data_IF_679308397835
#
_entry.id   IF_679308397835
#
_cell.length_a   1.000
_cell.length_b   1.000
_cell.length_c   1.000
_cell.angle_alpha   90.00
_cell.angle_beta   90.00
_cell.angle_gamma   90.00
#
_symmetry.space_group_name_H-M   'P 1'
#
loop_
_entity.id
_entity.type
_entity.pdbx_description
1 polymer ?
#
# COMPACT_ATOMS: atom_id res chain seq x y z
N UNK A 1 19.03 29.50 -10.10
CA UNK A 1 17.46 28.63 -9.52
C UNK A 1 16.60 30.17 -9.10
N UNK A 2 15.25 30.12 -9.57
CA UNK A 2 14.13 30.26 -9.15
C UNK A 2 14.08 30.07 -8.09
N UNK A 3 14.43 31.51 -6.78
CA UNK A 3 13.57 31.37 -5.39
C UNK A 3 12.45 31.06 -5.35
N UNK A 4 12.35 29.81 -4.99
CA UNK A 4 11.01 28.91 -4.06
C UNK A 4 10.59 29.82 -3.27
N UNK A 5 9.17 29.80 -3.27
CA UNK A 5 8.46 30.56 -2.52
C UNK A 5 8.02 30.11 -1.38
N UNK A 6 8.23 30.88 0.28
CA UNK A 6 7.67 30.22 1.03
C UNK A 6 6.98 28.97 1.20
N UNK A 7 6.01 28.87 0.47
CA UNK A 7 4.91 27.75 0.49
C UNK A 7 5.68 26.75 -0.31
N UNK A 8 6.40 26.66 -1.03
CA UNK A 8 7.37 25.48 -2.05
C UNK A 8 7.98 24.84 -1.07
N UNK A 9 8.74 25.76 -0.32
CA UNK A 9 9.82 25.15 0.58
C UNK A 9 9.08 24.48 1.65
N UNK A 10 7.99 24.67 2.34
CA UNK A 10 7.41 23.75 3.08
C UNK A 10 6.74 22.48 2.02
N UNK A 11 6.29 22.70 1.11
CA UNK A 11 6.16 20.92 0.09
C UNK A 11 7.02 20.58 0.12
N UNK A 12 8.30 21.18 -0.14
CA UNK A 12 9.71 20.49 -0.41
C UNK A 12 10.14 19.69 0.57
N UNK A 13 9.34 20.27 1.83
CA UNK A 13 10.09 19.21 3.03
C UNK A 13 9.40 18.53 3.25
N UNK A 14 7.74 18.67 3.04
CA UNK A 14 7.06 17.92 3.20
C UNK A 14 7.15 16.40 2.06
N UNK A 15 7.66 16.87 1.28
CA UNK A 15 8.18 15.57 0.23
C UNK A 15 9.40 14.86 0.64
N UNK A 16 10.20 15.49 1.05
CA UNK A 16 11.44 14.99 1.77
C UNK A 16 10.99 13.80 2.82
N UNK A 17 9.91 14.40 4.08
CA UNK A 17 9.65 13.93 4.88
C UNK A 17 8.98 12.41 4.49
N UNK A 18 8.09 12.59 3.45
CA UNK A 18 7.29 11.61 2.69
C UNK A 18 7.79 10.65 2.45
N UNK A 19 9.47 11.07 1.68
CA UNK A 19 10.15 9.65 1.05
C UNK A 19 10.66 9.37 2.38
N UNK A 20 11.30 9.71 3.41
CA UNK A 20 11.75 9.70 4.42
C UNK A 20 10.64 7.92 5.13
N UNK A 21 9.68 8.31 5.27
CA UNK A 21 8.50 7.21 5.53
C UNK A 21 8.81 6.02 4.48
N UNK A 22 8.64 6.62 3.75
CA UNK A 22 8.90 5.20 2.70
C UNK A 22 9.59 4.53 3.14
N UNK A 23 10.95 4.72 3.01
CA UNK A 23 12.26 3.95 2.89
C UNK A 23 11.89 3.52 4.31
N UNK A 24 11.78 3.89 5.24
CA UNK A 24 11.47 3.37 6.70
C UNK A 24 9.98 2.24 6.26
N UNK A 25 8.78 2.09 5.49
CA UNK A 25 8.45 1.11 4.99
C UNK A 25 9.01 0.32 4.55
N UNK A 26 9.83 0.19 3.24
CA UNK A 26 10.71 -0.59 2.84
C UNK A 26 11.62 -1.68 3.85
N UNK A 27 12.30 -0.77 5.01
CA UNK A 27 13.04 -1.00 5.75
C UNK A 27 11.88 -2.82 6.71
N UNK A 28 11.07 -1.67 7.01
CA UNK A 28 9.75 -2.55 7.83
C UNK A 28 9.48 -4.04 7.00
N UNK A 29 9.37 -4.00 5.09
CA UNK A 29 8.95 -4.82 4.61
C UNK A 29 9.84 -6.30 4.78
N UNK A 30 11.43 -5.41 4.36
CA UNK A 30 12.55 -6.23 4.52
C UNK A 30 12.98 -7.12 5.20
N UNK A 31 12.15 -7.05 6.85
CA UNK A 31 12.32 -7.40 8.15
C UNK A 31 11.33 -8.42 8.08
N UNK A 32 10.02 -8.11 7.61
CA UNK A 32 8.71 -8.86 7.61
C UNK A 32 9.35 -10.06 6.77
N UNK A 33 9.73 -9.72 5.15
CA UNK A 33 10.62 -10.96 4.83
C UNK A 33 11.09 -12.17 5.61
N UNK A 34 11.88 -11.67 6.74
CA UNK A 34 13.06 -12.33 7.27
C UNK A 34 14.20 -12.38 6.45
N UNK A 35 14.56 -10.91 5.49
CA UNK A 35 15.73 -10.96 4.84
C UNK A 35 16.94 -9.90 5.65
N UNK A 36 16.49 -9.29 6.59
CA UNK A 36 17.31 -8.27 7.66
C UNK A 36 16.38 -8.04 8.63
N UNK A 37 16.99 -8.24 10.16
CA UNK A 37 16.54 -7.79 11.16
C UNK A 37 16.87 -6.86 11.87
N UNK A 38 16.44 -4.92 11.27
CA UNK A 38 16.74 -3.94 11.57
C UNK A 38 15.96 -3.82 12.73
N UNK A 39 15.07 -4.06 13.55
CA UNK A 39 14.45 -3.52 14.27
C UNK A 39 13.94 -4.82 15.49
N UNK A 40 14.53 -4.98 16.50
CA UNK A 40 14.22 -6.13 17.06
C UNK A 40 12.69 -6.15 17.74
N UNK A 41 12.15 -4.84 18.33
CA UNK A 41 10.98 -4.67 18.66
C UNK A 41 9.63 -5.46 17.60
N UNK A 42 10.60 -4.91 16.05
CA UNK A 42 8.85 -5.45 15.42
C UNK A 42 9.12 -7.01 14.80
N UNK A 43 10.87 -7.41 14.96
CA UNK A 43 10.90 -8.96 14.81
C UNK A 43 10.35 -10.02 15.40
N UNK A 44 10.13 -9.44 17.01
CA UNK A 44 9.06 -9.81 18.31
C UNK A 44 7.56 -10.50 17.80
N UNK A 45 7.21 -9.49 17.00
CA UNK A 45 5.71 -9.46 16.95
C UNK A 45 5.66 -11.30 15.72
N UNK A 46 4.62 -12.13 16.07
CA UNK A 46 4.66 -13.37 16.24
C UNK A 46 3.89 -13.33 14.58
N UNK A 47 2.84 -13.51 14.42
CA UNK A 47 1.84 -12.90 13.38
C UNK A 47 2.32 -12.08 12.00
N UNK A 48 2.71 -12.75 11.19
CA UNK A 48 3.17 -12.39 9.75
C UNK A 48 2.65 -11.28 9.46
N UNK A 49 1.05 -11.91 9.30
CA UNK A 49 0.13 -10.23 8.43
C UNK A 49 -0.07 -9.15 8.91
N UNK A 50 0.27 -8.94 10.95
CA UNK A 50 0.55 -7.97 11.47
C UNK A 50 1.81 -7.26 11.42
N UNK A 51 2.98 -7.97 11.26
CA UNK A 51 4.18 -7.24 10.44
C UNK A 51 3.67 -6.84 8.79
N UNK A 52 3.17 -7.11 8.07
CA UNK A 52 3.14 -6.84 6.80
C UNK A 52 1.91 -5.68 7.03
N UNK A 53 0.79 -5.50 7.99
CA UNK A 53 -0.07 -4.40 8.34
C UNK A 53 0.83 -2.90 8.84
N UNK A 54 1.86 -3.38 9.63
CA UNK A 54 2.69 -1.66 9.87
C UNK A 54 3.39 -1.40 8.79
N UNK A 55 3.36 -2.73 8.22
CA UNK A 55 4.21 -1.99 6.60
C UNK A 55 3.24 -1.10 5.33
N UNK A 56 2.68 -1.45 5.39
CA UNK A 56 1.08 -1.17 4.72
C UNK A 56 0.58 0.13 5.01
N UNK A 57 0.72 0.58 6.65
CA UNK A 57 0.47 1.55 7.41
C UNK A 57 1.27 3.01 7.28
N UNK A 58 2.81 2.25 7.18
CA UNK A 58 3.63 3.14 7.12
C UNK A 58 3.95 3.30 5.44
N UNK A 59 4.20 2.76 4.94
CA UNK A 59 3.71 3.26 3.68
C UNK A 59 3.06 4.14 2.54
N UNK A 60 1.44 3.10 3.00
CA UNK A 60 0.30 4.32 2.94
C UNK A 60 0.26 5.42 3.22
N UNK A 61 0.54 5.83 4.71
CA UNK A 61 1.21 6.85 5.01
C UNK A 61 1.71 7.78 4.47
N UNK A 62 3.34 7.19 4.18
CA UNK A 62 4.28 8.16 3.21
C UNK A 62 3.65 8.73 1.70
N UNK A 63 2.69 7.66 1.04
CA UNK A 63 2.14 7.85 0.04
C UNK A 63 1.23 9.15 -0.19
N UNK A 64 0.16 8.84 1.17
CA UNK A 64 -0.63 10.20 0.94
C UNK A 64 0.01 11.19 1.59
N UNK A 65 1.05 11.47 2.46
CA UNK A 65 1.50 12.85 2.62
C UNK A 65 2.44 12.89 1.64
N UNK A 66 2.86 12.23 0.61
CA UNK A 66 3.80 13.00 -0.74
C UNK A 66 2.35 13.52 -1.42
N UNK A 67 1.11 12.36 -2.13
CA UNK A 67 0.26 12.69 -3.13
C UNK A 67 -0.27 14.14 -2.37
N UNK A 68 -1.04 14.58 -0.98
CA UNK A 68 -0.96 15.03 -0.44
C UNK A 68 -0.36 16.84 -0.49
N UNK A 69 0.94 16.92 -0.17
CA UNK A 69 1.90 17.76 -0.81
C UNK A 69 2.41 17.98 -2.37
N UNK A 70 1.78 17.08 -3.05
CA UNK A 70 2.18 17.13 -4.44
C UNK A 70 0.89 18.35 -4.95
N UNK A 71 0.09 18.20 -4.26
CA UNK A 71 -1.45 18.97 -5.19
C UNK A 71 -1.27 20.01 -4.65
N UNK A 72 -0.35 20.37 -3.41
CA UNK A 72 -0.11 21.71 -3.25
C UNK A 72 0.78 22.94 -3.66
N UNK A 73 1.65 22.76 -4.32
CA UNK A 73 2.40 23.12 -5.45
C UNK A 73 1.49 24.36 -6.46
N UNK A 74 2.20 25.66 -6.70
CA UNK A 74 1.24 26.32 -7.55
C UNK A 74 1.71 26.23 -9.08
N UNK A 75 3.11 25.62 -9.04
CA UNK A 75 3.02 25.10 -10.26
C UNK A 75 2.67 24.16 -11.04
N UNK A 76 1.60 24.16 -12.23
CA UNK A 76 0.66 23.25 -12.57
C UNK A 76 1.46 21.97 -13.45
N UNK A 77 2.46 22.57 -13.85
CA UNK A 77 3.41 21.56 -14.64
C UNK A 77 4.07 20.98 -13.89
N UNK A 78 4.49 20.94 -12.23
CA UNK A 78 4.74 20.09 -11.06
C UNK A 78 4.01 19.26 -10.65
N UNK A 79 3.01 20.24 -10.26
CA UNK A 79 1.97 19.54 -9.43
C UNK A 79 1.47 17.80 -10.25
N UNK A 80 1.30 18.12 -11.81
CA UNK A 80 0.89 16.98 -12.82
C UNK A 80 1.74 16.10 -12.62
N UNK A 81 2.82 16.36 -12.98
CA UNK A 81 4.41 15.51 -12.90
C UNK A 81 4.40 14.76 -11.74
N UNK A 82 4.45 15.13 -10.62
CA UNK A 82 4.78 14.51 -9.30
C UNK A 82 3.49 13.44 -8.95
N UNK A 83 2.19 14.02 -9.07
CA UNK A 83 0.86 13.20 -9.02
C UNK A 83 0.55 12.23 -9.65
N UNK A 84 0.89 12.68 -11.14
CA UNK A 84 0.98 11.27 -11.72
C UNK A 84 2.17 9.63 -11.61
N UNK A 85 3.43 10.62 -11.03
CA UNK A 85 4.37 9.82 -10.49
C UNK A 85 4.06 9.07 -9.35
N UNK A 86 3.53 9.67 -8.30
CA UNK A 86 3.03 9.02 -7.14
C UNK A 86 1.93 7.71 -7.34
N UNK A 87 1.02 8.49 -8.19
CA UNK A 87 0.30 7.65 -8.55
C UNK A 87 0.28 6.51 -9.86
N UNK A 88 1.10 6.30 -10.40
CA UNK A 88 1.85 5.59 -10.85
C UNK A 88 2.63 4.27 -10.11
N UNK A 89 3.49 5.05 -9.45
CA UNK A 89 4.42 4.39 -8.28
C UNK A 89 2.92 3.29 -7.12
N UNK A 90 2.38 4.25 -6.96
CA UNK A 90 1.74 3.49 -5.77
C UNK A 90 0.74 2.20 -7.10
N UNK A 91 0.21 2.69 -8.26
CA UNK A 91 -0.43 1.50 -8.51
C UNK A 91 0.67 0.07 -8.75
N UNK A 92 1.85 0.42 -9.13
CA UNK A 92 2.59 -0.86 -9.30
C UNK A 92 2.76 -1.51 -7.59
N UNK A 93 3.11 -1.24 -7.04
CA UNK A 93 2.89 -1.64 -5.61
C UNK A 93 1.72 -2.14 -5.59
N UNK A 94 0.60 -1.89 -6.08
CA UNK A 94 -0.78 -2.57 -5.34
C UNK A 94 -0.92 -3.66 -6.47
N UNK A 95 -0.24 -3.69 -7.03
CA UNK A 95 -0.14 -4.91 -8.27
C UNK A 95 -0.03 -6.14 -7.54
N UNK A 96 1.36 -6.39 -6.82
CA UNK A 96 1.61 -7.74 -5.88
C UNK A 96 0.95 -7.99 -4.91
N UNK A 97 0.08 -6.70 -4.15
CA UNK A 97 -0.74 -6.83 -3.05
C UNK A 97 -1.71 -7.51 -3.62
N UNK A 98 -2.47 -7.31 -4.93
CA UNK A 98 -3.81 -7.19 -5.00
C UNK A 98 -3.61 -9.38 -5.90
N UNK A 99 -2.51 -9.37 -6.29
CA UNK A 99 -2.23 -10.73 -6.54
C UNK A 99 -1.89 -11.41 -5.31
N UNK A 100 -1.83 -11.26 -4.61
CA UNK A 100 -1.34 -11.89 -3.19
C UNK A 100 -2.82 -12.26 -2.45
N UNK A 101 -3.65 -10.87 -2.48
CA UNK A 101 -5.03 -11.03 -2.01
C UNK A 101 -6.03 -12.25 -2.64
N UNK A 102 -5.50 -12.38 -3.93
CA UNK A 102 -6.60 -12.72 -4.92
C UNK A 102 -5.89 -14.43 -5.09
N UNK A 103 -4.37 -14.42 -4.91
CA UNK A 103 -4.19 -16.07 -4.30
C UNK A 103 -4.58 -16.89 -3.31
N UNK A 104 -4.54 -16.07 -2.19
CA UNK A 104 -5.39 -16.64 -1.20
C UNK A 104 -6.29 -17.68 -1.54
N UNK A 105 -7.59 -17.38 -1.99
CA UNK A 105 -8.09 -18.12 -2.21
C UNK A 105 -8.08 -19.56 -2.95
N UNK A 106 -7.36 -20.02 -4.14
CA UNK A 106 -7.91 -20.92 -4.36
C UNK A 106 -5.98 -21.85 -3.91
N UNK A 107 -5.61 -20.98 -2.94
CA UNK A 107 -4.11 -21.70 -2.03
C UNK A 107 -5.19 -22.17 -0.62
N UNK A 108 -6.14 -21.25 -0.19
CA UNK A 108 -6.75 -22.15 0.97
C UNK A 108 -7.77 -23.32 0.82
N UNK A 109 -8.07 -23.30 -0.45
CA UNK A 109 -8.73 -24.52 -1.31
C UNK A 109 -7.86 -25.72 -1.66
N UNK A 110 -6.87 -25.81 -1.58
CA UNK A 110 -5.80 -26.47 -1.56
C UNK A 110 -4.86 -27.15 -0.63
N UNK A 111 -4.87 -25.88 0.58
CA UNK A 111 -3.70 -25.88 1.14
C UNK A 111 -4.69 -25.92 3.05
N UNK A 112 -3.95 -26.87 3.99
CA UNK A 112 -4.15 -26.16 4.93
C UNK A 112 -3.21 -25.74 5.84
N UNK A 113 -3.48 -25.29 6.66
CA UNK A 113 -2.31 -24.94 7.63
C UNK A 113 -1.33 -25.54 8.41
N UNK A 114 -1.42 -27.04 8.65
CA UNK A 114 -0.88 -28.08 8.74
C UNK A 114 -0.02 -28.56 7.79
N UNK A 115 -0.27 -28.41 6.32
CA UNK A 115 0.37 -28.09 5.08
C UNK A 115 1.80 -27.50 5.18
N UNK A 116 1.34 -26.22 5.39
CA UNK A 116 2.17 -25.18 5.40
C UNK A 116 3.35 -25.40 6.77
N UNK A 117 3.09 -25.37 7.78
CA UNK A 117 3.83 -25.63 8.62
C UNK A 117 4.73 -27.39 8.83
N UNK A 118 3.98 -27.99 8.25
CA UNK A 118 4.89 -29.56 7.95
C UNK A 118 5.81 -29.08 6.24
N UNK A 119 5.38 -28.19 5.32
CA UNK A 119 6.46 -27.47 4.47
C UNK A 119 7.60 -26.89 4.74
N UNK A 120 7.41 -26.06 5.91
CA UNK A 120 8.33 -25.00 6.60
C UNK A 120 9.03 -25.53 7.42
N UNK A 121 8.60 -26.83 7.87
CA UNK A 121 9.75 -27.40 9.36
C UNK A 121 10.22 -28.33 8.47
N UNK A 122 9.89 -28.89 7.32
CA UNK A 122 10.76 -29.93 5.81
C UNK A 122 11.71 -28.99 4.91
N UNK A 123 11.58 -28.11 5.29
CA UNK A 123 12.66 -26.92 4.55
C UNK A 123 13.45 -26.47 5.69
N UNK A 124 13.18 -26.19 7.05
CA UNK A 124 14.14 -26.41 7.76
C UNK A 124 14.76 -27.37 7.96
N UNK A 125 14.54 -28.40 8.06
CA UNK A 125 15.45 -30.01 8.54
C UNK A 125 16.29 -30.37 7.24
N UNK A 126 15.74 -29.86 5.92
CA UNK A 126 16.69 -30.16 5.05
C UNK A 126 17.95 -29.52 4.94
N UNK A 127 17.82 -28.45 5.28
CA UNK A 127 18.50 -27.16 5.06
C UNK A 127 18.79 -26.03 6.48
N UNK A 128 19.41 -26.68 7.66
CA UNK A 128 19.43 -25.73 8.69
C UNK A 128 20.40 -24.58 8.82
N UNK A 129 20.68 -24.48 7.88
CA UNK A 129 21.56 -23.58 7.46
C UNK A 129 20.93 -22.16 7.18
N UNK A 130 19.74 -22.31 5.95
CA UNK A 130 18.98 -21.36 5.61
C UNK A 130 18.58 -20.66 6.56
N UNK A 131 18.47 -19.21 6.11
CA UNK A 131 17.92 -18.09 7.19
C UNK A 131 16.05 -18.25 6.44
N UNK A 132 15.49 -17.71 7.41
CA UNK A 132 13.80 -17.75 7.41
C UNK A 132 13.26 -17.54 5.84
N UNK A 133 13.90 -16.24 5.58
CA UNK A 133 13.72 -16.03 3.83
C UNK A 133 13.51 -16.75 2.89
N UNK A 134 14.97 -17.66 3.45
CA UNK A 134 15.52 -18.75 2.40
C UNK A 134 14.38 -19.93 2.53
N UNK A 135 14.36 -20.09 4.00
CA UNK A 135 12.90 -21.13 4.00
C UNK A 135 11.84 -21.14 4.10
N UNK A 136 11.44 -19.89 3.76
CA UNK A 136 10.12 -19.40 3.66
C UNK A 136 9.89 -19.58 2.06
N UNK A 137 11.11 -19.31 1.40
CA UNK A 137 11.05 -19.62 -0.54
C UNK A 137 10.81 -21.37 -0.93
N UNK A 138 12.03 -21.90 0.42
CA UNK A 138 11.62 -23.27 -0.33
C UNK A 138 10.68 -24.01 0.04
N UNK A 139 10.02 -23.37 0.89
CA UNK A 139 8.46 -24.13 1.78
C UNK A 139 7.61 -23.76 0.78
N UNK A 140 7.56 -22.42 -0.19
CA UNK A 140 6.44 -21.88 -0.81
C UNK A 140 6.81 -23.01 -2.36
N UNK A 141 7.86 -23.18 -2.14
CA UNK A 141 8.21 -23.76 -3.62
C UNK A 141 7.36 -25.54 -3.29
N UNK A 142 7.67 -25.69 -2.23
CA UNK A 142 7.12 -27.23 -1.82
C UNK A 142 5.19 -27.74 -1.91
N UNK A 143 5.37 -26.04 -1.83
CA UNK A 143 3.70 -26.06 -1.68
C UNK A 143 3.17 -25.86 -3.22
N UNK A 144 3.74 -25.68 -4.22
CA UNK A 144 3.50 -25.37 -5.57
C UNK A 144 3.41 -24.23 -5.71
N UNK A 145 4.01 -22.98 -5.35
CA UNK A 145 3.88 -21.77 -5.13
C UNK A 145 4.99 -21.28 -6.52
N UNK A 146 4.57 -21.38 -7.08
CA UNK A 146 6.03 -20.59 -8.22
C UNK A 146 6.00 -19.27 -8.88
N UNK A 147 7.53 -19.04 -9.17
CA UNK A 147 7.66 -17.58 -9.47
C UNK A 147 7.14 -16.48 -8.16
N UNK A 148 5.74 -15.15 -9.38
CA UNK A 148 5.26 -14.62 -8.16
C UNK A 148 4.76 -14.75 -6.85
N UNK A 149 3.85 -16.03 -6.90
CA UNK A 149 3.25 -16.33 -5.58
C UNK A 149 4.47 -16.71 -4.61
N UNK A 150 5.39 -17.27 -4.75
CA UNK A 150 6.38 -17.60 -4.23
C UNK A 150 7.29 -16.37 -3.57
N UNK A 151 7.40 -15.28 -4.11
CA UNK A 151 8.23 -13.78 -4.18
C UNK A 151 7.59 -13.58 -3.35
N UNK A 152 6.39 -13.52 -3.60
CA UNK A 152 5.30 -12.39 -2.69
C UNK A 152 5.26 -13.20 -1.20
N UNK A 153 5.34 -14.68 -1.27
CA UNK A 153 5.19 -15.19 0.46
C UNK A 153 3.87 -15.43 0.64
N UNK A 154 2.49 -15.93 -0.26
CA UNK A 154 1.33 -15.81 -0.42
C UNK A 154 0.84 -17.26 0.76
N UNK A 155 2.07 -18.18 0.83
CA UNK A 155 1.63 -18.84 2.47
C UNK A 155 1.74 -18.24 3.70
N UNK A 156 2.57 -17.56 3.78
CA UNK A 156 3.48 -16.42 5.10
C UNK A 156 2.13 -15.73 5.28
N UNK A 157 1.35 -15.00 4.09
CA UNK A 157 0.71 -14.29 4.22
C UNK A 157 -0.63 -15.32 4.81
N UNK A 158 -1.21 -16.15 4.27
CA UNK A 158 -1.95 -16.94 4.48
C UNK A 158 -2.14 -17.54 5.96
N UNK A 159 -0.95 -17.99 6.52
CA UNK A 159 -0.33 -18.00 7.50
C UNK A 159 -1.15 -17.03 8.70
N UNK A 160 -0.54 -15.75 8.36
CA UNK A 160 -0.93 -14.65 9.48
C UNK A 160 -2.86 -14.32 9.52
N UNK A 161 -3.11 -15.03 8.20
CA UNK A 161 -4.46 -14.87 8.43
C UNK A 161 -5.27 -15.83 9.10
N UNK A 162 -4.98 -17.20 8.79
CA UNK A 162 -4.96 -18.53 9.69
C UNK A 162 -5.18 -18.15 11.06
N UNK A 163 -3.81 -18.06 11.51
CA UNK A 163 -3.31 -16.79 13.10
C UNK A 163 -4.35 -16.43 13.88
N UNK A 164 -5.02 -15.46 13.26
CA UNK A 164 -5.98 -14.48 13.71
C UNK A 164 -7.47 -14.93 13.54
N UNK A 165 -7.63 -15.29 12.10
CA UNK A 165 -9.29 -15.67 11.58
C UNK A 165 -9.95 -17.52 11.91
N UNK A 166 -8.66 -18.17 12.23
CA UNK A 166 -8.46 -19.86 12.41
C UNK A 166 -8.90 -20.40 11.68
N UNK A 167 -9.04 -21.71 11.45
CA UNK A 167 -9.76 -22.46 10.34
C UNK A 167 -11.80 -22.54 10.45
N UNK A 168 -11.89 -22.33 9.20
CA UNK A 168 -13.55 -22.67 9.59
C UNK A 168 -13.92 -22.04 7.88
N UNK A 169 -15.61 -21.96 7.79
CA UNK A 169 -16.29 -20.89 6.46
C UNK A 169 -15.95 -19.48 6.91
N UNK A 170 -15.97 -18.91 7.92
CA UNK A 170 -15.67 -17.38 7.99
C UNK A 170 -14.71 -17.21 7.23
N UNK A 171 -13.27 -17.63 7.19
CA UNK A 171 -12.16 -17.52 6.20
C UNK A 171 -12.17 -17.36 5.40
N UNK A 172 -13.31 -18.09 4.75
CA UNK A 172 -13.56 -17.33 2.91
C UNK A 172 -14.12 -16.57 2.91
N UNK A 173 -15.01 -16.19 3.77
CA UNK A 173 -15.25 -14.68 3.70
C UNK A 173 -14.37 -13.75 3.80
N UNK A 174 -13.46 -13.69 4.61
CA UNK A 174 -12.76 -12.81 4.66
C UNK A 174 -11.62 -12.89 3.78
N UNK A 175 -11.41 -13.97 2.63
CA UNK A 175 -10.51 -14.02 1.61
C UNK A 175 -11.14 -13.16 0.43
N UNK A 176 -12.57 -13.88 0.79
CA UNK A 176 -13.61 -13.13 -0.69
C UNK A 176 -13.48 -11.53 -0.46
N UNK A 177 -13.43 -10.83 0.50
CA UNK A 177 -13.43 -9.62 0.85
C UNK A 177 -12.35 -9.14 0.85
N UNK A 178 -11.04 -10.21 1.05
CA UNK A 178 -9.56 -9.10 1.00
C UNK A 178 -9.51 -9.49 -0.52
N UNK A 179 -10.34 -10.16 -1.62
CA UNK A 179 -9.65 -10.27 -2.86
C UNK A 179 -10.63 -9.03 -3.72
N UNK A 180 -11.74 -8.80 -3.06
CA UNK A 180 -12.31 -7.37 -3.77
C UNK A 180 -11.43 -6.26 -3.28
N UNK A 181 -11.19 -6.13 -1.83
CA UNK A 181 -10.48 -4.53 -1.33
C UNK A 181 -9.32 -4.40 -2.41
N UNK A 182 -8.72 -5.69 -2.85
CA UNK A 182 -7.28 -5.86 -4.03
C UNK A 182 -7.53 -4.81 -5.10
N UNK A 183 -8.45 -5.43 -5.95
CA UNK A 183 -9.15 -5.05 -6.54
C UNK A 183 -9.56 -3.30 -6.51
N UNK A 184 -10.08 -3.38 -5.52
CA UNK A 184 -10.67 -1.92 -5.45
C UNK A 184 -9.20 -1.11 -4.94
N UNK A 185 -8.73 -1.51 -4.50
CA UNK A 185 -7.06 -0.63 -4.42
C UNK A 185 -6.21 -0.61 -5.32
N UNK A 186 -6.73 -1.01 -6.57
CA UNK A 186 -6.04 -1.33 -7.80
C UNK A 186 -6.60 -0.31 -9.04
N UNK A 187 -7.88 0.16 -8.29
CA UNK A 187 -8.70 0.66 -9.14
C UNK A 187 -8.09 1.88 -8.92
N UNK A 188 -8.25 2.72 -7.77
CA UNK A 188 -8.39 3.71 -6.62
C UNK A 188 -7.16 4.68 -7.48
N UNK A 189 -5.88 3.96 -7.38
CA UNK A 189 -4.59 4.91 -7.70
C UNK A 189 -5.05 4.83 -9.76
N UNK A 190 -5.35 4.43 -10.32
CA UNK A 190 -5.79 4.54 -11.89
C UNK A 190 -6.79 5.87 -11.87
N UNK A 191 -7.59 5.78 -11.36
CA UNK A 191 -9.11 6.94 -11.17
C UNK A 191 -8.62 8.07 -10.27
N UNK A 192 -7.79 8.08 -9.51
CA UNK A 192 -7.13 8.89 -9.07
C UNK A 192 -6.43 10.06 -9.56
N UNK A 193 -5.21 9.22 -10.84
CA UNK A 193 -4.58 10.02 -11.53
C UNK A 193 -5.18 10.49 -12.60
N UNK A 194 -6.21 9.78 -13.11
CA UNK A 194 -7.50 10.30 -14.28
C UNK A 194 -8.30 11.39 -13.93
N UNK A 195 -8.40 11.66 -12.55
CA UNK A 195 -8.97 12.93 -11.93
C UNK A 195 -7.99 13.92 -11.93
N UNK A 196 -6.79 14.37 -11.34
CA UNK A 196 -5.93 14.96 -11.35
C UNK A 196 -5.44 15.59 -12.44
N UNK A 197 -5.32 14.65 -13.85
CA UNK A 197 -5.20 15.27 -15.18
C UNK A 197 -6.41 16.08 -15.82
N UNK A 198 -7.28 15.88 -15.28
CA UNK A 198 -8.62 16.61 -15.49
C UNK A 198 -8.57 17.97 -14.47
N UNK A 199 -7.36 18.40 -13.51
CA UNK A 199 -7.88 19.08 -12.24
C UNK A 199 -8.32 19.09 -11.21
N UNK A 200 -8.95 17.95 -11.37
CA UNK A 200 -9.76 17.55 -10.06
C UNK A 200 -9.13 16.46 -9.23
N UNK A 201 -9.86 16.52 -7.57
CA UNK A 201 -9.10 15.28 -6.86
C UNK A 201 -10.65 14.18 -6.39
N UNK A 202 -10.00 13.30 -6.60
CA UNK A 202 -10.84 11.89 -5.90
C UNK A 202 -10.89 11.71 -4.89
N UNK A 203 -12.19 12.01 -3.75
CA UNK A 203 -12.04 12.18 -2.04
C UNK A 203 -12.88 10.73 -1.92
N UNK A 204 -12.33 10.26 -1.19
CA UNK A 204 -12.87 9.13 -0.77
C UNK A 204 -13.34 9.33 0.34
N UNK A 205 -15.49 8.65 0.82
CA UNK A 205 -15.74 8.46 1.48
C UNK A 205 -15.76 10.22 2.61
N UNK A 206 -16.20 11.28 2.12
CA UNK A 206 -16.42 12.44 1.85
C UNK A 206 -17.61 13.50 2.60
N UNK A 207 -17.77 14.23 3.04
CA UNK A 207 -18.67 14.50 3.12
C UNK A 207 -19.05 16.31 1.40
N UNK A 208 -20.45 16.04 1.59
CA UNK A 208 -20.80 17.29 0.54
C UNK A 208 -21.01 18.60 1.48
N UNK A 209 -21.20 19.62 0.62
CA UNK A 209 -21.67 21.20 1.43
C UNK A 209 -22.78 20.98 2.26
N UNK A 210 -23.52 19.73 2.06
CA UNK A 210 -25.07 19.93 2.29
C UNK A 210 -24.74 18.52 3.60
N UNK A 211 -23.61 18.11 4.07
CA UNK A 211 -23.57 17.12 4.83
C UNK A 211 -24.01 15.61 4.27
N UNK A 212 -24.41 15.29 3.46
CA UNK A 212 -24.38 14.13 2.92
C UNK A 212 -23.09 13.32 2.35
N UNK A 213 -23.21 12.36 2.80
CA UNK A 213 -22.25 11.38 2.40
C UNK A 213 -22.39 10.86 1.41
N UNK A 214 -20.85 10.73 0.82
CA UNK A 214 -20.54 10.30 -0.71
C UNK A 214 -19.26 9.47 -0.72
N UNK A 215 -19.35 7.74 -1.13
CA UNK A 215 -18.24 7.13 -0.95
C UNK A 215 -17.24 7.65 -1.93
N UNK A 216 -17.53 8.09 -3.23
CA UNK A 216 -16.74 8.32 -4.19
C UNK A 216 -17.34 9.99 -4.32
N UNK A 217 -16.50 11.10 -3.97
CA UNK A 217 -16.63 12.54 -5.12
C UNK A 217 -15.39 13.09 -5.31
N UNK A 218 -15.65 13.96 -6.59
CA UNK A 218 -15.16 14.34 -7.34
C UNK A 218 -15.43 15.89 -7.21
N UNK A 219 -13.91 16.27 -6.51
CA UNK A 219 -13.67 17.58 -6.26
C UNK A 219 -12.90 18.38 -7.00
N UNK A 220 -13.08 20.04 -7.17
CA UNK A 220 -12.15 20.76 -7.24
C UNK A 220 -10.50 20.87 -6.36
N UNK A 221 -9.79 20.96 -7.08
CA UNK A 221 -7.95 21.22 -6.67
C UNK A 221 -8.51 22.15 -5.88
N UNK A 222 -7.64 22.45 -4.23
CA UNK A 222 -7.93 23.06 -3.70
C UNK A 222 -6.69 24.66 -3.90
N UNK A 223 -5.94 24.49 -4.90
CA UNK A 223 -4.89 24.78 -5.22
C UNK A 223 -5.78 26.28 -6.56
N UNK A 224 -6.53 25.42 -6.94
CA UNK A 224 -7.37 26.19 -8.34
C UNK A 224 -8.62 26.75 -7.52
N UNK A 225 -9.42 26.63 -6.79
CA UNK A 225 -10.40 26.75 -5.95
C UNK A 225 -9.64 28.14 -5.50
N UNK A 226 -8.78 28.28 -4.38
CA UNK A 226 -7.84 29.21 -3.94
C UNK A 226 -7.77 30.45 -5.15
N UNK A 227 -7.16 29.79 -5.98
CA UNK A 227 -6.85 30.95 -7.50
C UNK A 227 -7.87 31.68 -7.93
N UNK A 228 -9.17 30.85 -7.84
CA UNK A 228 -10.42 31.77 -8.84
C UNK A 228 -11.22 32.43 -7.53
N UNK A 229 -11.23 32.42 -6.73
CA UNK A 229 -11.78 32.84 -5.38
C UNK A 229 -10.74 34.44 -4.85
N UNK A 230 -9.52 34.19 -5.16
CA UNK A 230 -8.58 35.71 -5.21
C UNK A 230 -8.76 36.83 -6.58
N UNK A 231 -8.61 35.96 -7.74
CA UNK A 231 -9.63 36.33 -9.44
C UNK A 231 -10.97 37.00 -9.02
N UNK A 232 -11.60 36.91 -8.13
CA UNK A 232 -13.02 36.95 -7.90
C UNK A 232 -12.99 38.19 -7.12
N UNK A 233 -12.38 37.82 -6.08
CA UNK A 233 -11.83 39.25 -5.40
C UNK A 233 -10.98 40.17 -6.16
N UNK A 234 -10.52 40.62 -7.04
CA UNK A 234 -9.12 41.16 -7.42
C UNK A 234 -10.64 42.24 -8.70
N UNK A 235 -11.39 41.17 -9.18
CA UNK A 235 -11.99 41.88 -9.97
C UNK A 235 -13.12 42.92 -9.46
N UNK A 236 -13.41 42.40 -7.66
CA UNK A 236 -14.55 42.99 -7.46
C UNK A 236 -14.09 44.35 -6.45
N UNK A 237 -12.68 44.83 -6.28
CA UNK A 237 -12.08 45.71 -5.93
C UNK A 237 -11.56 46.83 -7.11
#
# INVERSE_FOLDING_TARGET
>A
MKNLSSNDKKCVYGIILSCVIMVFGILFLVNAMGVANFYKSYAAIKNPLAKYLVVILVMATGIMLFSNVALRFEDDKLRKRLTIFITAFAFILTIPLTYVLIAMLPFHAKYNMADVENAIDAARLAHPEYTTAQVNEAAGKALGLSGFGNIMGVHTIYEGFEMWFKDGAFIWVVFVFMAILGVVFLIEPLAAGICVVKGKILLLFSKDENGKFHLFRVAELPVLKKRRENEIYERAA
#
